data_IF_679642370348
#
_entry.id   IF_679642370348
#
_cell.length_a   1.000
_cell.length_b   1.000
_cell.length_c   1.000
_cell.angle_alpha   90.00
_cell.angle_beta   90.00
_cell.angle_gamma   90.00
#
_symmetry.space_group_name_H-M   'P 1'
#
loop_
_entity.id
_entity.type
_entity.pdbx_description
1 polymer ?
#
# COMPACT_ATOMS: atom_id res chain seq x y z
N UNK A 1 -1.65 -3.95 15.65
CA UNK A 1 -2.30 -5.03 16.91
C UNK A 1 -3.86 -5.01 16.45
N UNK A 2 -4.36 -5.60 15.66
CA UNK A 2 -5.51 -5.30 15.57
C UNK A 2 -6.51 -6.24 15.40
N UNK A 3 -6.07 -7.78 14.81
CA UNK A 3 -6.89 -8.95 15.12
C UNK A 3 -6.55 -9.71 16.41
N UNK A 4 -6.03 -9.34 17.33
CA UNK A 4 -5.08 -9.95 18.25
C UNK A 4 -5.94 -9.72 19.81
N UNK A 5 -6.94 -8.90 19.58
CA UNK A 5 -7.59 -7.84 20.18
C UNK A 5 -9.20 -8.70 20.76
N UNK A 6 -9.92 -8.73 19.68
CA UNK A 6 -11.21 -9.47 19.49
C UNK A 6 -11.30 -10.06 19.62
N UNK A 7 -11.40 -11.57 20.40
CA UNK A 7 -11.79 -12.98 20.22
C UNK A 7 -13.27 -13.00 19.48
N UNK A 8 -13.71 -14.32 18.47
CA UNK A 8 -15.14 -14.45 18.11
C UNK A 8 -15.83 -13.13 17.47
N UNK A 9 -15.35 -12.67 16.41
CA UNK A 9 -16.88 -12.29 15.47
C UNK A 9 -17.84 -12.58 15.28
N UNK A 10 -18.98 -11.75 15.58
CA UNK A 10 -20.65 -12.15 15.66
C UNK A 10 -20.95 -12.69 13.88
N UNK A 11 -20.22 -12.19 13.22
CA UNK A 11 -20.52 -12.00 11.69
C UNK A 11 -19.53 -11.71 11.02
N UNK A 12 -19.31 -12.23 9.96
CA UNK A 12 -18.62 -11.89 8.71
C UNK A 12 -18.02 -10.71 8.22
N UNK A 13 -18.99 -9.90 7.96
CA UNK A 13 -19.14 -8.22 7.61
C UNK A 13 -18.76 -7.34 8.83
N UNK A 14 -18.52 -7.66 10.07
CA UNK A 14 -17.70 -7.26 11.08
C UNK A 14 -16.43 -7.23 11.23
N UNK A 15 -15.61 -8.66 10.97
CA UNK A 15 -14.27 -9.06 10.44
C UNK A 15 -13.58 -7.73 9.40
N UNK A 16 -14.64 -8.11 7.92
CA UNK A 16 -14.35 -7.31 7.16
C UNK A 16 -13.93 -5.38 7.30
N UNK A 17 -15.01 -4.68 7.92
CA UNK A 17 -15.13 -3.55 8.82
C UNK A 17 -13.59 -3.00 9.71
N UNK A 18 -13.73 -4.28 10.16
CA UNK A 18 -12.35 -3.94 11.24
C UNK A 18 -11.15 -3.83 10.59
N UNK A 19 -11.04 -4.76 9.76
CA UNK A 19 -9.82 -5.01 8.70
C UNK A 19 -9.89 -3.42 7.59
N UNK A 20 -10.81 -2.93 7.38
CA UNK A 20 -11.26 -1.85 6.46
C UNK A 20 -10.71 -0.70 7.27
N UNK A 21 -10.86 -0.84 8.45
CA UNK A 21 -11.01 0.54 9.65
C UNK A 21 -9.18 0.51 9.65
N UNK A 22 -8.96 -0.52 9.52
CA UNK A 22 -7.40 -1.17 9.90
C UNK A 22 -6.42 -0.78 8.73
N UNK A 23 -6.60 -0.91 7.64
CA UNK A 23 -6.12 -0.34 6.78
C UNK A 23 -6.36 0.85 6.50
N UNK A 24 -7.61 1.96 6.30
CA UNK A 24 -7.59 3.18 6.11
C UNK A 24 -6.81 4.04 7.37
N UNK A 25 -6.65 3.84 8.53
CA UNK A 25 -5.88 4.36 9.59
C UNK A 25 -4.15 4.07 9.07
N UNK A 26 -3.65 2.52 8.27
CA UNK A 26 -2.54 2.69 8.03
C UNK A 26 -2.15 3.44 7.03
N UNK A 27 -3.22 3.42 6.01
CA UNK A 27 -2.95 4.06 4.80
C UNK A 27 -3.02 5.84 5.22
N UNK A 28 -3.84 6.51 6.32
CA UNK A 28 -3.46 8.12 6.88
C UNK A 28 -1.99 8.55 7.01
N UNK A 29 -1.32 6.91 7.37
CA UNK A 29 0.48 7.56 8.04
C UNK A 29 1.05 7.15 6.72
N UNK A 30 0.50 6.61 5.78
CA UNK A 30 1.61 6.59 4.54
C UNK A 30 1.42 7.96 3.69
N UNK A 31 1.88 8.58 4.70
CA UNK A 31 2.32 10.27 3.66
C UNK A 31 3.68 10.49 3.18
N UNK A 32 4.54 10.22 3.71
CA UNK A 32 5.99 10.18 3.24
C UNK A 32 5.94 9.62 2.02
N UNK A 33 7.10 10.56 1.40
CA UNK A 33 7.56 9.85 -0.04
C UNK A 33 8.79 8.79 -0.11
N UNK A 34 8.87 8.05 -0.76
CA UNK A 34 9.46 6.83 -0.86
C UNK A 34 11.03 7.57 -1.36
N UNK A 35 11.66 7.68 -0.12
CA UNK A 35 13.26 8.34 -0.70
C UNK A 35 13.85 7.40 -1.82
N UNK A 36 14.58 8.31 -2.50
CA UNK A 36 15.53 7.97 -3.72
C UNK A 36 14.60 7.81 -4.94
N UNK A 37 13.25 7.91 -4.73
CA UNK A 37 12.36 7.38 -5.86
C UNK A 37 12.63 7.81 -7.17
N UNK A 38 13.35 8.71 -7.35
CA UNK A 38 14.13 9.12 -8.97
C UNK A 38 14.85 7.94 -9.26
N UNK A 39 15.76 8.09 -8.43
CA UNK A 39 16.66 6.97 -8.58
C UNK A 39 16.44 5.43 -9.16
N UNK A 40 15.53 4.99 -8.17
CA UNK A 40 14.97 3.50 -8.04
C UNK A 40 14.20 3.44 -9.79
N UNK A 41 13.37 4.62 -9.94
CA UNK A 41 12.75 4.78 -11.28
C UNK A 41 13.98 4.55 -12.26
N UNK A 42 14.83 5.21 -12.63
CA UNK A 42 15.82 5.02 -13.58
C UNK A 42 16.55 3.52 -13.60
N UNK A 43 16.28 3.03 -12.24
CA UNK A 43 16.89 1.76 -12.11
C UNK A 43 16.17 0.77 -12.89
N UNK A 44 14.68 0.87 -12.85
CA UNK A 44 13.40 0.20 -12.65
C UNK A 44 13.25 0.05 -14.33
N UNK A 45 13.25 1.54 -15.08
CA UNK A 45 13.47 1.54 -16.85
C UNK A 45 14.27 1.40 -17.62
N UNK A 46 15.81 0.73 -16.33
CA UNK A 46 16.98 0.06 -17.63
C UNK A 46 16.49 -1.36 -17.12
N UNK A 47 16.26 -1.95 -15.99
CA UNK A 47 15.82 -3.00 -15.60
C UNK A 47 14.68 -4.20 -16.64
N UNK A 48 13.72 -3.07 -16.91
CA UNK A 48 12.17 -3.17 -17.24
C UNK A 48 12.38 -2.72 -18.48
N UNK A 49 13.04 -2.45 -19.62
CA UNK A 49 13.10 -1.83 -21.01
C UNK A 49 11.04 -1.73 -21.09
N UNK A 50 10.80 -0.78 -21.57
CA UNK A 50 9.54 -0.58 -22.74
C UNK A 50 8.88 -0.95 -21.56
N UNK A 51 8.54 -1.04 -20.10
CA UNK A 51 7.12 -1.14 -19.11
C UNK A 51 6.76 0.10 -18.88
N UNK A 52 7.60 1.56 -18.31
CA UNK A 52 7.54 2.31 -18.00
C UNK A 52 6.99 3.85 -18.46
N UNK A 53 6.57 3.42 -20.18
CA UNK A 53 7.16 4.45 -21.13
C UNK A 53 5.54 4.85 -21.04
N UNK A 54 4.55 3.88 -21.23
CA UNK A 54 3.51 4.62 -20.98
C UNK A 54 2.92 5.12 -19.69
N UNK A 55 3.57 4.77 -18.57
CA UNK A 55 3.33 5.27 -17.17
C UNK A 55 3.32 6.34 -16.82
N UNK A 56 4.96 7.09 -17.51
CA UNK A 56 5.62 7.97 -17.13
C UNK A 56 5.99 8.91 -17.95
N UNK A 57 4.80 10.23 -17.65
CA UNK A 57 5.28 11.40 -18.74
C UNK A 57 6.78 12.23 -18.05
N UNK A 58 7.49 11.52 -18.82
CA UNK A 58 9.10 12.74 -18.74
C UNK A 58 8.65 13.53 -19.07
#
# INVERSE_FOLDING_TARGET
KLTKTKGGFSNESSLLKLLYAGMLKATERWSHPVQNWNLTLSQLTIHFEGRLDGHIDL
#
